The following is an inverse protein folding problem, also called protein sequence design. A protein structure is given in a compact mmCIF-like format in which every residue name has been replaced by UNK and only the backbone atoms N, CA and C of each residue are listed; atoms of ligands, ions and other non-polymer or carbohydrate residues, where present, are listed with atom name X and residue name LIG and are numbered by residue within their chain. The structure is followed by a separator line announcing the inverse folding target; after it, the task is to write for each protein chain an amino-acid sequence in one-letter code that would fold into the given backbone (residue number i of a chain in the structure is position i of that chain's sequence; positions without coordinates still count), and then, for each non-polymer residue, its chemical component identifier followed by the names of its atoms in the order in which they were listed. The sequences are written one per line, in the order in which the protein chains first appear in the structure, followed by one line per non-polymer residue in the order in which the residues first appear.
data_IF_287349155430
#
_entry.id   IF_287349155430
#
_cell.length_a   1.000
_cell.length_b   1.000
_cell.length_c   1.000
_cell.angle_alpha   90.00
_cell.angle_beta   90.00
_cell.angle_gamma   90.00
#
_symmetry.space_group_name_H-M   'P 1'
#
loop_
_entity.id
_entity.type
_entity.pdbx_description
1 polymer ?
#
# COMPACT_ATOMS: atom_id res chain seq x y z
N UNK A 1 9.04 -13.55 15.84
CA UNK A 1 8.22 -12.78 14.55
C UNK A 1 7.95 -13.34 13.18
N UNK A 2 6.87 -13.99 12.74
CA UNK A 2 7.11 -14.09 11.65
C UNK A 2 6.07 -13.36 10.80
N UNK A 3 6.84 -12.55 10.17
CA UNK A 3 6.07 -11.54 8.52
C UNK A 3 6.36 -12.14 7.21
N UNK A 4 5.24 -11.88 6.69
CA UNK A 4 4.89 -12.19 5.40
C UNK A 4 4.93 -10.71 4.66
N UNK A 5 5.33 -10.81 3.77
CA UNK A 5 5.57 -9.44 2.95
C UNK A 5 5.39 -10.16 1.30
N UNK A 6 4.09 -9.47 0.66
CA UNK A 6 3.66 -9.54 -0.33
C UNK A 6 3.71 -7.88 -0.99
N UNK A 7 4.78 -7.42 -1.95
CA UNK A 7 4.92 -7.02 -2.60
C UNK A 7 4.29 -7.02 -4.37
N UNK A 8 3.65 -6.04 -4.29
CA UNK A 8 3.01 -5.94 -5.83
C UNK A 8 4.16 -5.27 -6.89
N UNK A 9 4.42 -6.09 -7.90
CA UNK A 9 4.98 -5.70 -9.12
C UNK A 9 4.30 -5.47 -10.24
N UNK A 10 4.38 -4.45 -10.96
CA UNK A 10 3.98 -3.98 -12.53
C UNK A 10 4.96 -3.49 -12.86
N UNK A 11 5.70 -4.26 -13.67
CA UNK A 11 6.84 -3.55 -14.95
C UNK A 11 7.98 -2.85 -14.12
N UNK A 12 7.93 -3.45 -12.75
CA UNK A 12 9.26 -2.19 -12.08
C UNK A 12 10.50 -3.78 -11.48
N UNK A 13 10.29 -4.43 -11.78
CA UNK A 13 12.00 -5.40 -12.02
C UNK A 13 12.81 -4.78 -11.29
N UNK A 14 13.42 -3.86 -12.11
CA UNK A 14 14.76 -3.11 -11.36
C UNK A 14 14.75 -2.54 -10.34
N UNK A 15 13.18 -2.55 -9.82
CA UNK A 15 13.37 -2.18 -8.00
C UNK A 15 13.60 -2.59 -7.41
N UNK A 16 13.20 -4.50 -7.82
CA UNK A 16 13.16 -5.38 -6.74
C UNK A 16 14.02 -5.24 -5.65
N UNK A 17 15.08 -5.44 -6.70
CA UNK A 17 16.74 -5.77 -5.89
C UNK A 17 16.89 -4.83 -5.05
N UNK A 18 16.69 -3.42 -4.88
CA UNK A 18 16.80 -2.50 -4.10
C UNK A 18 16.12 -2.47 -3.04
N UNK A 19 14.39 -3.00 -3.13
CA UNK A 19 13.51 -3.19 -1.77
C UNK A 19 14.08 -4.65 -1.53
N UNK A 20 14.28 -5.47 -1.66
CA UNK A 20 14.44 -6.54 -1.56
C UNK A 20 16.36 -6.43 -0.62
N UNK A 21 17.14 -5.66 -1.03
CA UNK A 21 18.70 -5.66 0.05
C UNK A 21 18.41 -4.22 0.84
N UNK A 22 17.32 -3.75 0.93
CA UNK A 22 16.88 -2.66 2.04
C UNK A 22 16.02 -3.32 3.22
N UNK A 23 15.36 -4.62 2.81
CA UNK A 23 14.53 -5.24 3.69
C UNK A 23 15.55 -6.27 4.26
N UNK A 24 16.69 -6.80 3.66
CA UNK A 24 17.75 -7.30 4.30
C UNK A 24 18.31 -6.96 5.37
N UNK A 25 18.96 -5.93 5.21
CA UNK A 25 19.78 -4.82 5.49
C UNK A 25 18.66 -4.74 7.21
N UNK A 26 17.95 -3.88 6.74
CA UNK A 26 16.86 -3.92 8.08
C UNK A 26 16.32 -4.91 9.10
N UNK A 27 16.31 -6.26 8.20
CA UNK A 27 15.97 -7.42 8.99
C UNK A 27 17.71 -7.91 9.67
N UNK A 28 18.92 -7.64 9.51
CA UNK A 28 20.11 -7.65 10.02
C UNK A 28 19.99 -7.18 11.31
N UNK A 29 19.42 -6.06 11.65
CA UNK A 29 19.59 -5.52 12.98
C UNK A 29 18.61 -6.21 13.73
N UNK A 30 17.75 -7.63 13.82
CA UNK A 30 17.30 -7.86 14.62
C UNK A 30 16.97 -9.66 14.39
N UNK A 31 17.59 -10.70 15.00
CA UNK A 31 17.20 -11.79 14.80
C UNK A 31 15.91 -12.83 15.33
N UNK A 32 15.40 -11.89 15.78
CA UNK A 32 13.47 -12.84 16.70
C UNK A 32 13.08 -12.24 15.33
N UNK A 33 13.37 -12.11 13.96
CA UNK A 33 12.09 -11.68 13.00
C UNK A 33 12.42 -12.76 12.14
N UNK A 34 11.52 -12.98 11.36
CA UNK A 34 11.83 -14.57 10.15
C UNK A 34 11.22 -13.63 9.12
N UNK A 35 11.35 -13.65 8.24
CA UNK A 35 10.90 -12.98 6.82
C UNK A 35 10.61 -13.90 5.99
N UNK A 36 9.45 -13.86 4.75
CA UNK A 36 8.86 -14.63 3.83
C UNK A 36 8.64 -13.75 2.95
N UNK A 37 9.49 -13.66 1.93
CA UNK A 37 8.48 -12.66 0.65
C UNK A 37 7.91 -13.32 -0.58
N UNK A 38 6.85 -12.62 -0.98
CA UNK A 38 6.28 -13.15 -1.65
C UNK A 38 6.04 -11.87 -2.74
N UNK A 39 6.49 -12.28 -4.09
CA UNK A 39 6.31 -11.38 -4.88
C UNK A 39 4.77 -11.61 -6.00
N UNK A 40 3.84 -10.66 -5.82
CA UNK A 40 2.79 -10.82 -6.63
C UNK A 40 3.24 -10.12 -7.80
N UNK A 41 3.74 -11.02 -9.19
CA UNK A 41 3.97 -10.18 -10.78
C UNK A 41 2.48 -9.85 -11.62
N UNK A 42 2.65 -8.86 -11.38
CA UNK A 42 1.32 -8.41 -11.95
C UNK A 42 1.25 -7.94 -13.71
N UNK A 43 2.12 -7.80 -14.12
CA UNK A 43 3.04 -7.78 -15.43
C UNK A 43 2.71 -8.72 -16.58
N UNK A 44 2.10 -9.87 -16.26
CA UNK A 44 1.54 -10.50 -17.78
C UNK A 44 2.97 -11.17 -18.30
N UNK A 45 3.81 -11.46 -17.40
CA UNK A 45 5.48 -12.05 -17.96
C UNK A 45 5.30 -13.30 -18.60
N UNK A 46 5.82 -13.57 -19.33
CA UNK A 46 6.12 -15.17 -19.72
C UNK A 46 7.35 -15.55 -19.24
N UNK A 47 7.45 -17.17 -19.37
CA UNK A 47 8.35 -17.63 -18.49
C UNK A 47 9.57 -17.48 -18.79
N UNK A 48 9.82 -16.62 -19.70
CA UNK A 48 11.29 -16.63 -19.59
C UNK A 48 11.83 -15.20 -18.58
N UNK A 49 10.38 -14.33 -18.78
CA UNK A 49 10.80 -13.18 -18.36
C UNK A 49 10.77 -13.25 -16.62
N UNK A 50 9.66 -14.52 -16.12
CA UNK A 50 9.90 -14.38 -14.78
C UNK A 50 10.99 -15.14 -14.21
N UNK A 51 11.80 -16.09 -15.27
CA UNK A 51 13.06 -16.65 -15.01
C UNK A 51 14.25 -15.63 -14.48
N UNK A 52 13.83 -14.78 -15.92
CA UNK A 52 15.34 -13.46 -15.27
C UNK A 52 14.48 -13.02 -13.88
N UNK A 53 13.84 -12.75 -13.41
CA UNK A 53 13.38 -12.04 -12.47
C UNK A 53 13.51 -13.38 -10.77
N UNK A 54 13.50 -14.41 -11.39
CA UNK A 54 13.58 -15.12 -10.37
C UNK A 54 15.63 -15.74 -10.27
N UNK A 55 16.23 -15.25 -11.04
CA UNK A 55 17.20 -15.74 -11.40
C UNK A 55 18.36 -14.19 -10.59
N UNK A 56 17.93 -13.27 -10.64
CA UNK A 56 18.24 -11.73 -9.96
C UNK A 56 17.96 -12.34 -8.01
N UNK A 57 17.14 -12.23 -8.23
CA UNK A 57 16.82 -12.88 -6.86
C UNK A 57 17.53 -14.11 -6.24
N UNK A 58 17.83 -15.01 -6.59
CA UNK A 58 18.50 -16.07 -5.98
C UNK A 58 19.79 -15.36 -5.46
N UNK A 59 20.50 -13.95 -5.94
CA UNK A 59 21.58 -13.89 -5.79
C UNK A 59 21.65 -12.90 -3.55
N UNK A 60 20.56 -12.91 -3.33
CA UNK A 60 19.85 -12.47 -2.28
C UNK A 60 19.23 -13.90 -1.46
N UNK A 61 20.06 -13.51 0.23
CA UNK A 61 19.59 -14.96 0.81
C UNK A 61 18.43 -14.75 1.71
N UNK A 62 17.37 -14.68 0.90
CA UNK A 62 16.23 -14.83 1.60
C UNK A 62 15.37 -15.99 0.79
N UNK A 63 14.16 -16.44 1.47
CA UNK A 63 13.14 -17.07 1.07
C UNK A 63 12.26 -16.18 0.63
N UNK A 64 12.02 -16.22 -0.78
CA UNK A 64 11.04 -15.86 -1.75
C UNK A 64 10.00 -16.41 -2.70
N UNK A 65 9.26 -16.02 -2.71
CA UNK A 65 7.93 -16.91 -3.79
C UNK A 65 7.90 -16.14 -4.97
N UNK A 66 7.60 -16.05 -6.47
CA UNK A 66 7.08 -15.09 -7.25
C UNK A 66 5.53 -15.77 -7.66
N UNK A 67 4.60 -15.29 -7.38
CA UNK A 67 3.63 -15.60 -7.54
C UNK A 67 2.84 -14.73 -9.02
N UNK A 68 2.09 -15.51 -9.88
CA UNK A 68 1.33 -14.73 -11.30
C UNK A 68 -0.18 -15.47 -11.56
N UNK A 69 -0.93 -14.20 -11.90
CA UNK A 69 -2.11 -14.61 -12.44
C UNK A 69 -1.99 -14.77 -14.20
N UNK A 70 -0.66 -14.37 -14.68
CA UNK A 70 -0.37 -14.15 -16.24
C UNK A 70 -1.39 -12.78 -16.58
N UNK A 71 -1.64 -12.15 -16.09
CA UNK A 71 -2.47 -10.69 -16.50
C UNK A 71 -2.29 -9.84 -15.54
N UNK A 72 -2.70 -9.04 -15.90
CA UNK A 72 -2.62 -7.71 -14.74
C UNK A 72 -3.99 -7.57 -13.90
N UNK A 73 -4.31 -7.74 -12.67
CA UNK A 73 -5.84 -8.17 -11.80
C UNK A 73 -6.01 -6.76 -10.93
N UNK A 74 -5.37 -5.50 -11.17
CA UNK A 74 -5.16 -4.67 -10.29
C UNK A 74 -4.20 -4.82 -8.80
N UNK A 75 -4.32 -3.66 -8.25
CA UNK A 75 -3.48 -3.57 -7.16
C UNK A 75 -4.15 -4.67 -5.81
N UNK A 76 -5.15 -4.76 -5.56
CA UNK A 76 -5.84 -5.69 -4.45
C UNK A 76 -6.78 -7.10 -5.64
N UNK A 77 -6.20 -7.06 -6.71
CA UNK A 77 -6.39 -7.81 -7.38
C UNK A 77 -5.92 -9.55 -7.53
N UNK A 78 -4.85 -9.59 -6.09
CA UNK A 78 -3.65 -10.68 -5.42
C UNK A 78 -4.45 -11.16 -4.29
N UNK A 79 -5.48 -10.31 -3.48
CA UNK A 79 -5.56 -10.13 -2.07
C UNK A 79 -5.80 -12.13 -1.70
N UNK A 80 -6.99 -12.18 -2.49
CA UNK A 80 -7.36 -13.75 -2.05
C UNK A 80 -6.38 -14.80 -2.23
N UNK A 81 -5.48 -14.83 -2.65
CA UNK A 81 -4.08 -15.80 -3.02
C UNK A 81 -3.24 -15.43 -1.63
N UNK A 82 -2.99 -14.27 -1.35
CA UNK A 82 -2.23 -13.77 -0.18
C UNK A 82 -3.28 -14.10 1.07
N UNK A 83 -4.60 -13.71 1.15
CA UNK A 83 -5.27 -14.49 2.41
C UNK A 83 -5.27 -16.39 2.30
N UNK A 84 -4.86 -16.57 1.29
CA UNK A 84 -4.78 -17.99 1.12
C UNK A 84 -3.42 -18.48 1.73
N UNK A 85 -2.52 -18.29 1.32
CA UNK A 85 -1.08 -18.09 1.82
C UNK A 85 -0.60 -17.76 2.90
N UNK A 86 -1.26 -17.15 4.01
CA UNK A 86 -1.29 -16.85 5.26
C UNK A 86 -2.07 -18.01 5.99
N UNK A 87 -3.02 -18.00 5.55
CA UNK A 87 -4.00 -18.96 6.07
C UNK A 87 -3.54 -20.41 6.15
N UNK A 88 -2.24 -21.02 4.67
CA UNK A 88 -1.98 -22.08 4.78
C UNK A 88 0.00 -22.02 5.49
N UNK A 89 -0.51 -20.89 6.41
CA UNK A 89 0.90 -21.09 6.96
C UNK A 89 0.30 -21.23 8.88
N UNK A 90 0.88 -21.89 9.66
CA UNK A 90 0.63 -22.11 10.73
C UNK A 90 0.60 -21.20 11.59
N UNK A 91 1.47 -20.31 11.78
CA UNK A 91 1.60 -19.31 12.29
C UNK A 91 1.91 -17.81 11.70
N UNK A 92 1.67 -16.36 11.95
CA UNK A 92 1.81 -15.77 11.19
C UNK A 92 1.65 -14.59 11.98
N UNK A 93 2.49 -13.43 12.37
CA UNK A 93 2.07 -12.72 13.32
C UNK A 93 2.12 -11.34 12.42
N UNK A 94 2.56 -10.73 11.60
CA UNK A 94 2.42 -9.61 10.87
C UNK A 94 2.15 -9.92 9.29
N UNK A 95 0.95 -9.02 8.60
CA UNK A 95 1.32 -9.66 7.13
C UNK A 95 1.53 -8.06 6.55
N UNK A 96 2.86 -7.84 5.55
CA UNK A 96 2.94 -6.41 4.92
C UNK A 96 2.28 -6.57 3.57
N UNK A 97 1.53 -5.58 3.32
CA UNK A 97 1.13 -5.48 1.73
C UNK A 97 1.74 -4.22 1.05
N UNK A 98 2.09 -4.48 -0.06
CA UNK A 98 2.95 -2.57 -0.40
C UNK A 98 3.66 -3.08 -1.95
N UNK A 99 3.87 -2.01 -2.26
CA UNK A 99 4.13 -1.73 -3.79
C UNK A 99 5.97 -2.03 -3.50
N UNK A 100 6.54 -2.65 -4.98
CA UNK A 100 8.23 -2.60 -5.09
C UNK A 100 9.06 -1.39 -5.04
N UNK A 101 8.48 -0.16 -5.74
CA UNK A 101 9.07 1.02 -5.30
C UNK A 101 9.56 1.91 -4.23
N UNK A 102 9.29 0.70 -2.78
CA UNK A 102 9.71 1.27 -1.50
C UNK A 102 10.97 0.26 -0.41
N UNK A 103 11.59 1.16 0.07
CA UNK A 103 12.65 0.56 0.80
C UNK A 103 12.42 1.14 2.26
N UNK A 104 12.61 -0.11 3.17
CA UNK A 104 12.67 -0.34 4.44
C UNK A 104 13.53 0.48 5.04
N UNK A 105 13.96 1.58 5.97
CA UNK A 105 14.88 2.18 6.89
C UNK A 105 15.40 0.72 7.47
N UNK A 106 16.69 1.10 8.03
CA UNK A 106 17.44 0.25 8.67
C UNK A 106 16.95 -0.39 10.21
N UNK A 107 16.04 0.73 10.67
CA UNK A 107 15.38 0.06 11.69
C UNK A 107 13.92 0.01 12.01
N UNK A 108 13.48 -0.49 10.60
CA UNK A 108 12.37 -0.66 10.06
C UNK A 108 11.51 -1.89 11.08
N UNK A 109 12.33 -3.20 10.53
CA UNK A 109 11.99 -4.53 11.85
C UNK A 109 12.16 -4.24 13.05
N UNK A 110 13.16 -3.56 13.39
CA UNK A 110 13.28 -3.71 15.09
C UNK A 110 12.28 -2.82 15.68
N UNK A 111 11.78 -1.51 15.15
CA UNK A 111 10.61 -1.07 15.41
C UNK A 111 9.25 -1.63 15.41
N UNK A 112 8.91 -2.64 14.00
CA UNK A 112 8.10 -3.66 14.17
C UNK A 112 7.71 -4.27 15.05
N UNK A 113 8.76 -5.08 15.65
CA UNK A 113 9.19 -5.92 16.49
C UNK A 113 8.39 -5.36 17.86
N UNK A 114 8.90 -4.33 18.48
CA UNK A 114 8.92 -3.56 19.33
C UNK A 114 7.54 -2.98 19.74
N UNK A 115 7.12 -2.39 18.49
CA UNK A 115 5.05 -1.99 18.08
C UNK A 115 4.69 -2.71 17.75
N UNK A 116 4.54 -3.97 17.32
CA UNK A 116 3.47 -4.31 17.00
C UNK A 116 2.35 -4.65 18.34
N UNK A 117 0.91 -4.50 17.59
CA UNK A 117 -0.08 -4.74 18.68
C UNK A 117 -1.28 -5.09 17.88
N UNK A 118 -1.75 -6.45 18.20
CA UNK A 118 -2.86 -6.85 17.70
C UNK A 118 -3.97 -6.67 17.76
N UNK A 119 -4.61 -5.71 19.13
CA UNK A 119 -5.60 -4.94 19.37
C UNK A 119 -5.57 -3.33 17.55
N UNK A 120 -4.72 -3.46 16.85
CA UNK A 120 -5.01 -2.72 15.45
C UNK A 120 -5.27 -3.61 14.60
N UNK A 121 -5.86 -2.86 13.80
CA UNK A 121 -6.19 -3.88 12.47
C UNK A 121 -4.84 -3.45 12.28
N UNK A 122 -4.20 -2.23 12.24
CA UNK A 122 -2.76 -1.85 11.26
C UNK A 122 -2.24 -1.10 11.84
N UNK A 123 -0.35 -0.98 11.66
CA UNK A 123 0.23 0.26 11.63
C UNK A 123 0.58 0.66 10.67
N UNK A 124 0.02 2.00 10.55
CA UNK A 124 0.76 3.09 9.24
C UNK A 124 1.94 3.78 9.93
N UNK A 125 3.17 2.93 8.73
CA UNK A 125 4.46 3.89 8.74
C UNK A 125 4.63 5.09 8.13
N UNK A 126 5.50 5.72 8.56
CA UNK A 126 5.88 6.54 7.85
C UNK A 126 6.20 6.15 6.30
N UNK A 127 6.04 6.93 5.38
CA UNK A 127 6.46 7.02 3.95
C UNK A 127 6.47 8.19 3.45
N UNK A 128 8.13 8.04 3.40
CA UNK A 128 8.77 9.25 3.08
C UNK A 128 9.47 9.23 1.62
N UNK A 129 9.05 10.03 0.72
CA UNK A 129 9.17 10.18 -0.59
C UNK A 129 10.80 10.35 -1.05
N UNK A 130 11.38 10.11 -1.63
CA UNK A 130 12.79 9.86 -2.10
C UNK A 130 12.86 11.59 -2.71
N UNK A 131 14.07 12.20 -2.20
CA UNK A 131 14.44 13.48 -2.46
C UNK A 131 13.32 14.78 -2.24
N UNK A 132 12.17 14.37 -0.89
CA UNK A 132 11.17 15.09 -0.35
C UNK A 132 11.20 14.56 0.77
N UNK A 133 11.03 15.52 1.83
CA UNK A 133 11.16 15.55 3.04
C UNK A 133 9.22 15.77 3.98
N UNK A 134 8.38 15.15 2.72
CA UNK A 134 6.93 14.80 2.90
C UNK A 134 6.53 13.59 3.44
N UNK A 135 6.10 13.07 4.55
CA UNK A 135 5.18 11.95 5.00
C UNK A 135 3.87 11.92 4.55
N UNK A 136 3.68 10.70 3.99
CA UNK A 136 2.33 10.56 3.13
C UNK A 136 1.61 10.11 3.85
N UNK A 137 1.71 9.85 4.88
CA UNK A 137 0.78 9.23 5.82
C UNK A 137 0.46 10.21 7.05
N UNK A 138 -0.35 10.39 7.85
CA UNK A 138 -1.73 9.34 7.53
C UNK A 138 -2.52 10.28 6.19
N UNK A 139 -2.87 9.38 5.50
CA UNK A 139 -3.55 9.96 4.45
C UNK A 139 -4.47 10.37 4.30
N UNK A 140 -5.76 9.92 5.38
CA UNK A 140 -7.14 10.70 5.89
C UNK A 140 -7.05 10.43 7.49
N UNK A 141 -7.47 11.71 8.44
CA UNK A 141 -7.63 11.82 9.54
C UNK A 141 -9.18 11.17 10.44
N UNK A 142 -10.02 11.63 9.26
CA UNK A 142 -11.09 11.33 9.43
C UNK A 142 -11.95 10.79 8.20
N UNK A 143 -12.93 9.68 8.37
CA UNK A 143 -13.51 9.53 7.43
C UNK A 143 -14.14 10.27 6.80
N UNK A 144 -13.78 9.84 5.28
CA UNK A 144 -15.05 11.01 4.55
C UNK A 144 -16.19 11.36 4.61
N UNK A 145 -16.45 12.75 4.17
CA UNK A 145 -18.33 12.45 4.05
C UNK A 145 -18.72 12.10 2.94
N UNK A 146 -19.99 11.91 3.02
CA UNK A 146 -21.00 11.58 1.79
C UNK A 146 -21.07 12.80 0.81
N UNK A 147 -20.87 13.83 1.17
CA UNK A 147 -21.17 14.53 0.04
C UNK A 147 -19.66 15.09 -0.77
N UNK A 148 -18.51 14.77 0.58
CA UNK A 148 -17.17 14.76 -0.59
C UNK A 148 -17.48 13.57 -1.23
N UNK A 149 -17.47 12.21 -1.35
CA UNK A 149 -17.46 11.02 -1.91
C UNK A 149 -18.12 11.79 -3.20
N UNK A 150 -19.73 12.57 -2.70
CA UNK A 150 -20.75 12.41 -4.29
C UNK A 150 -20.15 13.75 -5.12
N UNK A 151 -19.48 14.57 -4.23
CA UNK A 151 -18.81 15.37 -5.21
C UNK A 151 -17.51 14.74 -6.12
N UNK A 152 -16.47 14.10 -5.38
CA UNK A 152 -15.74 13.20 -6.05
C UNK A 152 -16.17 12.22 -7.23
N UNK A 153 -17.54 11.21 -7.39
CA UNK A 153 -18.12 10.76 -8.23
C UNK A 153 -18.57 11.86 -8.99
N UNK A 154 -18.85 13.12 -9.27
CA UNK A 154 -19.45 14.17 -10.06
C UNK A 154 -18.23 14.46 -10.76
N UNK A 155 -17.17 14.35 -10.20
CA UNK A 155 -16.05 15.01 -11.22
C UNK A 155 -15.24 13.32 -11.82
N UNK A 156 -15.40 12.46 -11.33
CA UNK A 156 -15.02 11.29 -12.07
C UNK A 156 -15.84 11.16 -13.27
N UNK A 157 -17.22 11.29 -13.05
CA UNK A 157 -18.28 10.99 -14.04
C UNK A 157 -18.07 11.92 -15.50
N UNK A 158 -17.23 12.98 -15.52
CA UNK A 158 -17.00 13.84 -16.28
C UNK A 158 -15.76 13.87 -16.87
N UNK A 159 -15.09 14.08 -18.16
CA UNK A 159 -13.52 13.80 -18.24
C UNK A 159 -12.99 15.20 -18.30
N UNK A 160 -14.50 16.33 -18.77
CA UNK A 160 -13.80 17.83 -18.31
C UNK A 160 -13.35 18.56 -17.05
N UNK A 161 -14.64 17.49 -15.82
CA UNK A 161 -14.64 18.11 -14.70
C UNK A 161 -13.07 17.11 -13.83
N UNK A 162 -12.91 16.28 -14.56
CA UNK A 162 -11.74 15.62 -13.68
C UNK A 162 -10.15 16.00 -14.40
N UNK A 163 -10.39 16.81 -15.64
CA UNK A 163 -9.12 17.34 -16.03
C UNK A 163 -8.89 18.95 -15.43
N UNK A 164 -10.06 19.38 -15.31
CA UNK A 164 -10.04 20.69 -14.70
C UNK A 164 -9.49 20.21 -12.98
N UNK A 165 -9.62 19.25 -12.81
CA UNK A 165 -9.79 19.52 -11.27
C UNK A 165 -7.92 19.19 -11.07
N UNK A 166 -7.62 17.69 -12.00
CA UNK A 166 -6.13 17.19 -11.92
C UNK A 166 -5.59 18.70 -12.03
N UNK A 167 -5.68 19.50 -13.14
CA UNK A 167 -5.00 21.00 -13.11
C UNK A 167 -5.10 21.38 -12.02
N UNK A 168 -5.95 21.60 -11.61
CA UNK A 168 -6.13 22.55 -10.00
C UNK A 168 -5.52 22.26 -8.76
N UNK A 169 -5.50 20.67 -8.99
CA UNK A 169 -5.00 19.84 -7.52
C UNK A 169 -3.06 20.28 -7.81
N UNK A 170 -2.92 19.95 -9.18
CA UNK A 170 -1.20 20.21 -9.71
C UNK A 170 -1.02 21.44 -9.12
N UNK A 171 -1.79 23.09 -9.52
CA UNK A 171 -1.31 23.65 -9.30
C UNK A 171 -1.39 23.81 -7.77
N UNK A 172 -2.04 23.52 -6.91
CA UNK A 172 -2.01 24.49 -5.88
C UNK A 172 -1.23 23.27 -5.13
N UNK A 173 -0.75 22.13 -5.28
CA UNK A 173 0.48 21.54 -4.89
C UNK A 173 1.65 22.45 -5.06
N UNK A 174 1.74 22.99 -6.43
CA UNK A 174 3.00 23.75 -6.78
C UNK A 174 2.82 25.11 -6.14
N UNK A 175 1.82 25.46 -5.54
CA UNK A 175 1.86 26.89 -4.72
C UNK A 175 1.96 26.61 -3.29
N UNK A 176 1.32 25.47 -2.80
CA UNK A 176 1.73 25.26 -1.20
C UNK A 176 3.37 24.59 -1.39
N UNK A 177 3.91 23.67 -2.19
CA UNK A 177 5.48 23.62 -2.06
C UNK A 177 5.98 25.14 -2.03
N UNK A 178 5.77 25.72 -3.02
CA UNK A 178 6.22 27.12 -3.21
C UNK A 178 6.41 27.95 -1.55
N UNK A 179 4.95 27.98 -1.23
CA UNK A 179 4.65 28.71 0.53
C UNK A 179 5.54 27.90 1.77
N UNK A 180 6.14 26.75 1.63
CA UNK A 180 7.01 26.38 2.63
C UNK A 180 6.09 26.45 3.80
N UNK A 181 4.40 25.98 3.33
CA UNK A 181 4.07 25.05 4.73
C UNK A 181 4.24 24.31 5.50
N UNK A 182 4.74 24.21 6.67
CA UNK A 182 4.80 23.55 7.74
C UNK A 182 4.10 21.95 7.13
N UNK A 183 4.60 20.81 7.21
CA UNK A 183 3.75 19.40 6.90
C UNK A 183 3.12 19.21 8.16
N UNK A 184 2.40 18.56 8.24
CA UNK A 184 1.20 18.32 9.25
C UNK A 184 2.34 17.05 10.27
N UNK A 185 2.96 17.22 11.18
CA UNK A 185 3.17 16.85 12.41
C UNK A 185 2.45 15.69 12.85
N UNK A 186 2.29 14.60 13.08
CA UNK A 186 1.53 13.81 13.41
C UNK A 186 2.48 12.37 14.84
N UNK A 187 1.76 12.38 16.40
CA UNK A 187 1.94 11.94 17.51
C UNK A 187 2.66 10.21 16.89
N UNK A 188 3.23 9.75 17.93
CA UNK A 188 3.33 8.07 17.15
C UNK A 188 2.46 7.28 17.91
N UNK A 189 1.59 6.73 17.55
CA UNK A 189 0.51 5.69 17.92
C UNK A 189 -0.96 6.58 17.93
N UNK A 190 -0.82 7.58 17.39
CA UNK A 190 -1.82 8.53 16.45
C UNK A 190 -3.15 7.41 15.82
N UNK A 191 -4.03 7.25 16.32
CA UNK A 191 -5.52 6.81 15.44
C UNK A 191 -6.01 7.37 14.61
N UNK A 192 -5.92 7.52 12.54
CA UNK A 192 -5.98 7.67 11.98
C UNK A 192 -6.68 6.92 11.03
N UNK A 193 -7.80 7.60 10.36
CA UNK A 193 -8.78 6.97 9.84
C UNK A 193 -8.52 5.55 8.90
N UNK A 194 -7.33 6.66 7.87
CA UNK A 194 -6.78 5.68 6.59
C UNK A 194 -5.33 5.74 6.40
N UNK A 195 -4.70 4.80 6.10
CA UNK A 195 -3.02 4.90 5.60
C UNK A 195 -3.03 5.09 4.49
N UNK A 196 -1.85 5.58 3.82
CA UNK A 196 -1.39 5.49 2.48
C UNK A 196 -1.84 4.03 1.62
N UNK A 197 -1.99 4.03 0.75
CA UNK A 197 -1.87 2.87 -0.08
C UNK A 197 -0.77 2.30 -0.65
N UNK A 198 0.57 2.96 -0.67
CA UNK A 198 1.74 2.57 -0.88
C UNK A 198 2.20 1.04 -0.40
N UNK A 199 1.48 1.03 1.74
CA UNK A 199 2.42 -0.19 1.96
C UNK A 199 1.37 -0.15 3.46
N UNK A 200 0.65 -1.33 3.59
CA UNK A 200 -0.01 -1.45 4.57
C UNK A 200 0.15 -2.78 5.40
N UNK A 201 0.80 -2.12 6.89
CA UNK A 201 1.04 -3.14 7.76
C UNK A 201 0.06 -3.74 8.54
N UNK A 202 -0.52 -4.92 8.31
CA UNK A 202 -1.26 -5.52 9.11
C UNK A 202 -1.11 -6.50 10.25
N UNK A 203 -1.07 -6.04 11.39
CA UNK A 203 -0.95 -6.38 12.88
C UNK A 203 -2.24 -7.11 13.44
N UNK A 204 -3.28 -7.12 12.88
CA UNK A 204 -4.33 -8.70 13.35
C UNK A 204 -4.48 -9.39 11.65
N UNK A 205 -4.06 -10.58 12.42
CA UNK A 205 -4.21 -11.33 10.71
C UNK A 205 -5.85 -12.26 10.94
N UNK A 206 -6.45 -11.74 11.81
CA UNK A 206 -7.61 -12.07 11.41
C UNK A 206 -8.50 -11.29 11.20
N UNK A 207 -8.16 -9.86 11.34
CA UNK A 207 -9.07 -8.91 10.36
C UNK A 207 -8.54 -8.45 9.16
N UNK A 208 -6.90 -8.93 8.24
CA UNK A 208 -6.31 -9.63 7.32
C UNK A 208 -7.19 -10.34 6.61
N UNK A 209 -7.25 -11.77 7.05
CA UNK A 209 -8.05 -13.03 6.43
C UNK A 209 -9.54 -12.75 5.78
N UNK A 210 -10.53 -12.16 6.94
CA UNK A 210 -11.66 -11.60 7.12
C UNK A 210 -11.87 -10.41 5.87
N UNK A 211 -11.03 -9.65 5.70
CA UNK A 211 -11.23 -8.95 4.70
C UNK A 211 -11.54 -9.07 3.02
N UNK A 212 -12.93 -8.64 2.82
CA UNK A 212 -13.59 -8.97 2.06
C UNK A 212 -13.09 -9.34 0.33
N UNK A 213 -13.58 -9.29 -0.74
CA UNK A 213 -12.76 -9.21 -2.00
C UNK A 213 -12.90 -7.70 -2.45
N UNK A 214 -12.55 -6.66 -2.62
CA UNK A 214 -12.28 -5.73 -3.05
C UNK A 214 -12.27 -5.70 -4.73
N UNK A 215 -13.31 -4.76 -5.43
CA UNK A 215 -14.16 -5.90 -6.69
C UNK A 215 -13.55 -4.83 -8.01
N UNK A 216 -12.21 -3.48 -7.27
CA UNK A 216 -11.98 -2.26 -8.08
C UNK A 216 -10.48 -2.97 -8.78
N UNK A 217 -10.35 -2.39 -9.64
CA UNK A 217 -9.00 -2.67 -10.62
C UNK A 217 -8.18 -1.77 -10.01
N UNK A 218 -8.48 -0.42 -9.60
CA UNK A 218 -7.40 0.10 -8.69
C UNK A 218 -8.16 1.33 -8.26
N UNK A 219 -6.95 1.68 -7.44
CA UNK A 219 -7.61 3.13 -6.12
C UNK A 219 -8.70 2.60 -5.77
N UNK A 220 -8.96 3.47 -4.05
CA UNK A 220 -9.94 3.53 -3.11
C UNK A 220 -9.66 2.17 -1.92
N UNK A 221 -8.55 1.28 -2.04
CA UNK A 221 -8.08 0.65 -1.05
C UNK A 221 -7.85 1.35 0.37
N UNK A 222 -7.46 2.88 0.41
CA UNK A 222 -7.37 3.49 1.25
C UNK A 222 -8.35 3.39 2.48
N UNK A 223 -9.90 3.75 1.50
CA UNK A 223 -10.75 4.08 2.07
C UNK A 223 -11.39 3.04 2.47
N UNK A 224 -11.20 1.76 1.54
CA UNK A 224 -11.94 0.31 1.56
C UNK A 224 -11.37 -0.67 3.02
N UNK A 225 -9.79 -0.14 2.82
CA UNK A 225 -9.64 -0.74 4.42
C UNK A 225 -9.87 0.01 5.45
N UNK A 226 -9.94 1.12 5.83
CA UNK A 226 -10.58 2.02 6.81
C UNK A 226 -12.01 2.01 7.37
N UNK A 227 -12.94 1.70 5.88
CA UNK A 227 -14.28 0.97 6.21
C UNK A 227 -14.61 0.24 6.75
N UNK A 228 -13.68 -1.08 6.69
CA UNK A 228 -13.51 -2.42 7.08
C UNK A 228 -13.50 -2.37 8.04
N UNK A 229 -12.21 -1.83 8.91
CA UNK A 229 -11.80 -1.85 10.08
C UNK A 229 -12.76 -1.00 11.13
N UNK A 230 -13.51 -0.19 10.38
CA UNK A 230 -14.53 0.59 11.15
C UNK A 230 -15.41 -0.42 11.82
N UNK A 231 -16.13 -0.88 10.27
CA UNK A 231 -17.45 -1.83 10.46
C UNK A 231 -16.61 -3.25 11.40
N UNK A 232 -15.81 -3.47 11.97
CA UNK A 232 -15.16 -4.32 13.05
C UNK A 232 -14.85 -3.76 14.00
N UNK A 233 -14.72 -2.54 14.52
CA UNK A 233 -14.11 -2.27 15.68
C UNK A 233 -12.43 -1.88 15.91
N UNK A 234 -12.32 -2.05 14.55
CA UNK A 234 -10.32 -2.16 14.57
C UNK A 234 -10.15 -0.41 14.02
N UNK A 235 -8.62 -0.19 15.31
CA UNK A 235 -8.38 1.17 14.47
C UNK A 235 -6.83 0.78 13.74
N UNK A 236 -6.65 1.90 12.96
CA UNK A 236 -5.24 1.57 12.17
C UNK A 236 -4.39 3.27 13.26
N UNK A 237 -3.16 2.76 14.00
CA UNK A 237 -2.34 3.63 14.27
C UNK A 237 -1.35 4.16 13.52
N UNK A 238 -0.52 5.17 13.07
CA UNK A 238 -0.17 5.94 12.73
C UNK A 238 1.40 5.51 13.96
N UNK A 239 2.78 4.92 13.32
CA UNK A 239 4.00 5.00 13.98
C UNK A 239 4.98 5.31 13.19
N UNK A 240 5.51 6.40 13.21
CA UNK A 240 6.55 7.09 11.97
C UNK A 240 7.61 6.35 12.44
N UNK A 241 8.62 5.62 13.65
CA UNK A 241 9.13 4.96 13.88
C UNK A 241 9.60 3.42 12.93
N UNK A 242 8.48 3.37 12.44
CA UNK A 242 8.52 2.86 11.26
C UNK A 242 8.77 3.81 10.06
N UNK A 243 9.69 3.58 9.05
CA UNK A 243 9.66 4.38 8.08
C UNK A 243 10.29 3.79 7.04
N UNK A 244 9.18 3.89 5.99
CA UNK A 244 10.01 3.70 4.53
C UNK A 244 10.07 4.89 3.48
N UNK A 245 11.11 4.34 2.36
CA UNK A 245 11.09 5.33 1.86
C UNK A 245 10.27 5.02 0.12
N UNK A 246 10.07 5.93 -0.45
CA UNK A 246 9.04 5.43 -1.22
C UNK A 246 9.82 6.18 -2.78
N UNK A 247 10.18 5.83 -3.64
CA UNK A 247 10.98 6.16 -5.22
C UNK A 247 10.04 6.67 -5.83
N UNK A 248 8.74 6.16 -5.71
CA UNK A 248 7.38 7.05 -6.68
C UNK A 248 7.58 6.41 -8.42
N UNK A 249 7.94 5.37 -8.32
CA UNK A 249 7.71 4.75 -9.61
C UNK A 249 6.27 4.57 -10.26
N UNK A 250 6.05 5.63 -10.98
CA UNK A 250 4.46 5.90 -11.57
C UNK A 250 4.36 5.00 -12.36
N UNK A 251 4.12 3.80 -11.86
CA UNK A 251 3.36 2.76 -12.92
C UNK A 251 1.57 3.45 -13.12
N UNK A 252 1.45 4.32 -12.72
CA UNK A 252 0.29 4.80 -12.76
C UNK A 252 0.52 5.81 -13.89
N UNK A 253 1.37 6.45 -14.15
CA UNK A 253 1.55 6.85 -15.18
C UNK A 253 1.62 6.12 -17.01
N UNK A 254 1.82 4.94 -16.67
CA UNK A 254 1.61 4.50 -17.77
C UNK A 254 -0.13 4.08 -18.53
N UNK A 255 -0.80 4.68 -17.13
CA UNK A 255 -2.38 4.48 -17.58
C UNK A 255 -2.72 5.75 -17.90
N UNK A 256 -3.20 5.37 -19.20
CA UNK A 256 -3.78 6.85 -19.63
C UNK A 256 -5.28 7.36 -18.85
N UNK A 257 -5.48 8.68 -18.84
CA UNK A 257 -5.93 9.74 -18.42
C UNK A 257 -7.39 9.45 -18.18
N UNK A 258 -8.27 8.97 -19.47
CA UNK A 258 -9.29 8.85 -19.34
C UNK A 258 -9.53 7.04 -18.67
N UNK A 259 -8.73 6.19 -18.82
CA UNK A 259 -9.31 5.06 -17.72
C UNK A 259 -8.59 5.27 -16.21
N UNK A 260 -7.70 6.11 -16.40
CA UNK A 260 -7.46 6.46 -14.78
C UNK A 260 -8.65 7.32 -13.94
N UNK A 261 -9.31 8.02 -14.57
CA UNK A 261 -10.69 8.63 -14.53
C UNK A 261 -11.44 7.43 -13.82
N UNK A 262 -11.77 6.60 -15.12
CA UNK A 262 -13.09 5.59 -14.43
C UNK A 262 -12.55 4.44 -13.57
N UNK A 263 -10.94 4.44 -13.13
CA UNK A 263 -11.03 3.52 -11.93
C UNK A 263 -11.25 3.88 -10.85
N UNK A 264 -11.11 5.60 -10.60
CA UNK A 264 -11.66 6.61 -9.59
C UNK A 264 -12.90 6.85 -9.41
N UNK A 265 -13.68 6.74 -10.87
CA UNK A 265 -15.53 6.54 -10.80
C UNK A 265 -16.03 5.30 -10.21
N UNK A 266 -15.32 3.74 -11.23
CA UNK A 266 -15.27 2.63 -10.11
C UNK A 266 -15.33 2.52 -9.05
N UNK A 267 -14.00 2.78 -8.49
CA UNK A 267 -13.83 2.60 -6.58
C UNK A 267 -14.52 3.54 -5.73
N UNK A 268 -14.76 4.83 -6.01
CA UNK A 268 -16.16 5.74 -5.49
C UNK A 268 -17.43 5.33 -5.38
N UNK A 269 -18.27 4.59 -6.73
CA UNK A 269 -18.93 4.02 -7.06
C UNK A 269 -19.34 2.98 -5.63
N UNK A 270 -18.36 1.82 -6.02
CA UNK A 270 -17.91 0.73 -5.13
C UNK A 270 -18.57 1.21 -3.44
N UNK A 271 -17.66 2.04 -3.47
CA UNK A 271 -16.80 3.17 -1.65
C UNK A 271 -18.84 3.56 -1.33
N UNK A 272 -19.53 4.12 -1.85
CA UNK A 272 -20.57 4.83 -1.43
C UNK A 272 -21.60 3.78 -1.61
N UNK A 273 -21.36 2.56 -2.87
CA UNK A 273 -22.91 1.77 -2.48
C UNK A 273 -22.59 0.75 -1.71
N UNK A 274 -21.03 0.39 -0.98
CA UNK A 274 -20.63 -0.05 -0.01
C UNK A 274 -21.31 0.36 1.64
N UNK A 275 -20.54 1.55 1.80
CA UNK A 275 -20.39 2.00 3.19
C UNK A 275 -21.25 3.34 3.72
N UNK A 276 -21.81 3.49 2.55
CA UNK A 276 -23.04 4.79 2.54
C UNK A 276 -23.95 4.95 2.14
N UNK A 277 -24.49 4.00 1.90
CA UNK A 277 -26.05 3.91 2.22
C UNK A 277 -26.86 3.64 3.08
#
# INVERSE_FOLDING_TARGET
MKVLIFTVNYHNDHLIDRFVSSMIESKNQINDVELELNILDNSGKNSGELKNLNDSLTQHDIDFKIHTLGFNSGYFGGLKLCQDLVSAREYVDIVIYCNCDLYFDISFFDSLYKKKNKKHAMIAPAIITIGGDVDQNPKYMSRLSLSKLKFLEKIYSNSLLFTTHDVLSKVKEWIFKRLKREADTFEAGTEIYAPHGAVFVFTDIGFFKDLPEFECFLFGEEIFIAEEAVARDKTIVYEPSLAVYDERHASISLVGVDKRRKFHADSIEYILSRYYR
#
